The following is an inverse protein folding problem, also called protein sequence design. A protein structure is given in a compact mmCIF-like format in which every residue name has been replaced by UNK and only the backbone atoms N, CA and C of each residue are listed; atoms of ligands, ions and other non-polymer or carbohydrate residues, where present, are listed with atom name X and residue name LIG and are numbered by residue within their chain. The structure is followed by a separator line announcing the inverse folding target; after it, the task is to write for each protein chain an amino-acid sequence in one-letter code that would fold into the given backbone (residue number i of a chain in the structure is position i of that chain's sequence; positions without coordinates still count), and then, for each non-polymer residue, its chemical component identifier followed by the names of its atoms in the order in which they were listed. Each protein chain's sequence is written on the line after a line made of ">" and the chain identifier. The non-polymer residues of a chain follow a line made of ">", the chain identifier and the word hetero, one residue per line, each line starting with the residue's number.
data_IF_982367805706
#
_entry.id   IF_982367805706
#
_cell.length_a   1.000
_cell.length_b   1.000
_cell.length_c   1.000
_cell.angle_alpha   90.00
_cell.angle_beta   90.00
_cell.angle_gamma   90.00
#
_symmetry.space_group_name_H-M   'P 1'
#
loop_
_entity.id
_entity.type
_entity.pdbx_description
1 polymer ?
#
# COMPACT_ATOMS: atom_id res chain seq x y z
N UNK A 1 -6.08 -2.75 14.47
CA UNK A 1 -5.15 -1.93 15.31
C UNK A 1 -3.56 -2.78 15.06
N UNK A 2 -3.72 -3.90 14.38
CA UNK A 2 -2.62 -5.10 14.41
C UNK A 2 -1.35 -4.12 13.54
N UNK A 3 -2.02 -4.05 12.30
CA UNK A 3 -1.41 -3.58 11.05
C UNK A 3 -0.32 -2.13 11.67
N UNK A 4 -1.23 -1.33 11.91
CA UNK A 4 -0.89 0.31 12.41
C UNK A 4 0.34 -0.11 13.23
N UNK A 5 0.35 -0.75 14.72
CA UNK A 5 1.00 -1.33 15.92
C UNK A 5 2.33 -1.83 14.80
N UNK A 6 2.19 -3.11 13.95
CA UNK A 6 3.36 -3.85 13.30
C UNK A 6 4.06 -2.72 12.40
N UNK A 7 3.73 -1.38 11.67
CA UNK A 7 3.99 -0.20 11.56
C UNK A 7 5.11 0.12 12.25
N UNK A 8 4.45 1.07 13.36
CA UNK A 8 5.02 1.72 14.63
C UNK A 8 6.37 1.30 15.11
N UNK A 9 6.04 -0.23 15.60
CA UNK A 9 6.86 -1.34 16.12
C UNK A 9 8.14 -1.51 15.46
N UNK A 10 7.96 -1.88 13.81
CA UNK A 10 8.84 -1.86 13.14
C UNK A 10 9.77 -1.12 12.77
N UNK A 11 9.27 -0.09 12.31
CA UNK A 11 9.97 1.52 12.16
C UNK A 11 10.64 1.88 13.48
N UNK A 12 10.17 1.69 14.68
CA UNK A 12 11.07 2.16 16.13
C UNK A 12 11.87 1.23 15.93
N UNK A 13 12.19 -0.14 15.97
CA UNK A 13 13.20 -1.00 16.03
C UNK A 13 14.16 -1.35 14.99
N UNK A 14 13.45 -0.52 13.68
CA UNK A 14 14.82 -0.66 12.53
C UNK A 14 15.76 0.89 13.51
N UNK A 15 14.95 1.66 13.79
CA UNK A 15 15.65 3.20 13.95
C UNK A 15 16.60 2.75 15.62
N UNK A 16 15.92 1.60 16.29
CA UNK A 16 16.87 1.48 17.42
C UNK A 16 17.84 0.34 17.24
N UNK A 17 18.12 -0.18 15.83
CA UNK A 17 18.74 -1.04 15.00
C UNK A 17 20.33 -0.10 14.54
N UNK A 18 19.54 1.21 14.76
CA UNK A 18 20.77 1.96 13.67
C UNK A 18 20.34 2.51 12.03
N UNK A 19 19.08 2.37 11.93
CA UNK A 19 18.27 2.59 10.56
C UNK A 19 18.20 4.24 10.55
N UNK A 20 18.55 4.99 11.23
CA UNK A 20 18.51 6.46 11.21
C UNK A 20 16.97 7.29 11.80
N UNK A 21 17.16 8.43 12.34
CA UNK A 21 16.35 9.43 12.80
C UNK A 21 15.31 9.26 11.99
N UNK A 22 14.67 9.62 10.43
CA UNK A 22 13.83 9.55 9.92
C UNK A 22 12.64 8.37 10.30
N UNK A 23 13.30 7.21 10.88
CA UNK A 23 12.11 5.94 10.87
C UNK A 23 11.54 6.28 12.37
N UNK A 24 11.59 7.02 13.24
CA UNK A 24 11.10 7.48 14.48
C UNK A 24 10.44 8.89 13.70
N UNK A 25 10.43 9.28 12.72
CA UNK A 25 9.34 10.38 12.62
C UNK A 25 8.34 9.18 11.71
N UNK A 26 8.18 8.41 10.97
CA UNK A 26 7.79 7.53 10.60
C UNK A 26 6.78 6.64 11.20
N UNK A 27 7.48 6.26 12.55
CA UNK A 27 6.95 5.45 13.46
C UNK A 27 6.12 6.46 13.97
N UNK A 28 6.26 7.91 14.11
CA UNK A 28 5.07 8.84 15.30
C UNK A 28 4.17 9.25 13.93
N UNK A 29 4.02 9.10 12.71
CA UNK A 29 3.19 9.22 11.47
C UNK A 29 2.00 8.07 11.31
N UNK A 30 2.58 6.91 11.93
CA UNK A 30 2.05 5.96 11.78
C UNK A 30 0.66 5.91 12.72
N UNK A 31 1.72 6.27 14.06
CA UNK A 31 1.16 6.01 15.50
C UNK A 31 0.03 6.96 15.53
N UNK A 32 -0.09 8.10 14.62
CA UNK A 32 -0.61 8.86 14.49
C UNK A 32 -2.48 8.35 14.27
N UNK A 33 -2.65 7.14 13.54
CA UNK A 33 -3.85 6.51 13.01
C UNK A 33 -4.39 6.15 14.55
N UNK A 34 -4.10 5.83 15.47
CA UNK A 34 -4.79 5.35 16.99
C UNK A 34 -5.43 6.95 17.20
N UNK A 35 -4.65 8.22 17.24
CA UNK A 35 -5.14 9.49 17.14
C UNK A 35 -6.45 9.87 16.40
N UNK A 36 -6.97 8.95 15.30
CA UNK A 36 -7.48 9.72 14.21
C UNK A 36 -6.83 10.20 12.89
N UNK A 37 -5.43 9.84 13.07
CA UNK A 37 -4.85 9.90 11.33
C UNK A 37 -5.22 8.48 10.57
N UNK A 38 -6.44 8.62 10.06
CA UNK A 38 -7.31 6.89 9.66
C UNK A 38 -7.98 7.71 8.93
N UNK A 39 -8.74 6.60 8.45
CA UNK A 39 -9.81 6.80 7.24
C UNK A 39 -11.55 7.45 7.84
N UNK A 40 -11.17 7.14 9.05
CA UNK A 40 -12.47 7.39 9.90
C UNK A 40 -12.56 9.10 10.15
N UNK A 41 -11.51 9.33 10.32
CA UNK A 41 -10.80 10.76 10.96
C UNK A 41 -11.38 10.87 12.23
N UNK A 42 -11.36 9.67 13.20
CA UNK A 42 -11.78 9.40 14.47
C UNK A 42 -11.12 8.73 15.06
N UNK A 43 -10.33 8.99 16.74
CA UNK A 43 -9.42 8.15 17.49
C UNK A 43 -10.34 6.47 17.62
N UNK A 44 -9.39 5.69 17.37
CA UNK A 44 -9.63 4.18 17.28
C UNK A 44 -9.01 3.81 19.22
N UNK A 45 -8.03 4.50 19.37
CA UNK A 45 -7.64 4.50 20.87
C UNK A 45 -8.41 5.47 22.12
N UNK A 46 -8.87 4.78 23.11
CA UNK A 46 -9.57 5.47 24.23
C UNK A 46 -8.24 5.67 25.42
N UNK A 47 -7.61 6.95 25.69
CA UNK A 47 -6.65 7.10 26.72
C UNK A 47 -6.93 7.13 28.29
N UNK A 48 -8.71 7.00 28.19
CA UNK A 48 -9.29 7.03 29.76
C UNK A 48 -9.31 5.75 30.04
N UNK A 49 -9.66 5.21 29.17
CA UNK A 49 -9.60 3.10 29.63
C UNK A 49 -8.70 2.03 29.04
N UNK A 50 -8.23 2.61 28.10
CA UNK A 50 -6.88 1.59 27.39
C UNK A 50 -7.59 0.83 26.08
N UNK A 51 -9.25 1.26 26.16
CA UNK A 51 -9.69 0.45 24.92
C UNK A 51 -9.32 0.76 23.48
N UNK A 52 -9.30 -0.18 22.58
CA UNK A 52 -8.76 -0.01 21.45
C UNK A 52 -9.62 -0.67 20.46
N UNK A 53 -9.99 0.19 19.47
CA UNK A 53 -11.14 -0.18 18.30
C UNK A 53 -10.23 -1.28 17.33
N UNK A 54 -10.98 -2.64 16.66
CA UNK A 54 -10.33 -3.56 16.02
C UNK A 54 -9.92 -3.13 14.66
N UNK A 55 -10.43 -2.48 14.33
CA UNK A 55 -10.03 -1.57 12.71
C UNK A 55 -10.88 -0.71 12.21
N UNK A 56 -10.43 -0.20 11.11
CA UNK A 56 -10.91 1.00 10.25
C UNK A 56 -11.20 0.27 9.02
N UNK A 57 -12.60 0.26 8.29
CA UNK A 57 -13.21 -0.59 7.06
C UNK A 57 -12.34 0.44 5.90
N UNK A 58 -12.32 -0.20 4.86
CA UNK A 58 -12.31 0.70 4.00
C UNK A 58 -13.08 1.78 3.27
N UNK A 59 -14.77 1.36 3.78
CA UNK A 59 -15.30 2.91 4.09
C UNK A 59 -15.46 3.81 4.91
N UNK A 60 -14.42 3.81 5.68
CA UNK A 60 -14.47 4.30 7.42
C UNK A 60 -14.94 4.33 7.93
N UNK A 61 -15.68 3.09 7.96
CA UNK A 61 -16.65 2.79 9.41
C UNK A 61 -15.53 2.08 10.51
N UNK A 62 -15.54 2.42 11.61
CA UNK A 62 -14.42 1.85 13.14
C UNK A 62 -15.54 0.54 13.26
N UNK A 63 -14.77 -0.62 13.16
CA UNK A 63 -15.40 -1.90 13.97
C UNK A 63 -14.74 -1.28 15.26
N UNK A 64 -15.86 -1.14 16.10
CA UNK A 64 -15.71 -1.04 17.95
C UNK A 64 -16.06 -1.75 18.27
N UNK A 65 -15.19 -3.27 17.87
CA UNK A 65 -14.68 -4.22 19.10
C UNK A 65 -14.07 -4.18 19.71
N UNK A 66 -13.80 -4.53 20.28
CA UNK A 66 -12.15 -4.32 21.26
C UNK A 66 -11.93 -5.42 21.82
N UNK A 67 -11.04 -6.63 21.07
CA UNK A 67 -10.88 -7.67 21.45
C UNK A 67 -9.58 -7.73 22.60
N UNK A 68 -9.37 -9.05 23.32
CA UNK A 68 -7.76 -8.62 24.15
C UNK A 68 -6.98 -8.49 22.74
N UNK A 69 -6.85 -8.73 21.51
CA UNK A 69 -5.64 -8.82 20.83
C UNK A 69 -5.47 -7.66 20.07
N UNK A 70 -7.03 -6.72 19.95
CA UNK A 70 -6.85 -5.16 19.17
C UNK A 70 -5.98 -4.05 20.56
N UNK A 71 -6.78 -4.58 21.28
CA UNK A 71 -6.30 -4.04 23.16
C UNK A 71 -4.86 -4.09 23.51
N UNK A 72 -4.17 -5.59 23.32
CA UNK A 72 -2.97 -5.47 23.36
C UNK A 72 -1.80 -4.51 22.26
N UNK A 73 -2.09 -4.57 21.21
CA UNK A 73 -1.95 -4.25 20.13
C UNK A 73 -1.72 -2.47 20.07
N UNK A 74 -2.83 -1.96 20.30
CA UNK A 74 -3.10 -0.37 21.17
C UNK A 74 -2.20 0.14 22.01
N UNK A 75 -1.98 -1.05 23.21
CA UNK A 75 -1.30 -0.15 24.56
C UNK A 75 0.02 -0.81 24.41
N UNK A 76 0.33 -1.88 23.37
CA UNK A 76 2.14 -1.87 23.04
C UNK A 76 2.22 -0.75 22.65
N UNK A 77 1.36 -0.11 21.50
CA UNK A 77 1.75 1.19 20.82
C UNK A 77 2.16 2.18 21.76
N UNK A 78 1.07 2.42 22.33
CA UNK A 78 1.10 3.32 23.74
C UNK A 78 2.48 3.32 24.45
N UNK A 79 2.99 2.28 24.99
CA UNK A 79 3.91 1.76 25.53
C UNK A 79 5.69 2.29 24.94
N UNK A 80 5.07 1.91 23.77
CA UNK A 80 6.41 2.40 22.45
C UNK A 80 6.08 4.16 22.53
N UNK A 81 5.46 5.02 22.43
CA UNK A 81 5.36 6.16 22.40
C UNK A 81 5.58 6.84 24.18
N UNK A 82 5.31 6.61 25.23
CA UNK A 82 5.63 6.75 26.43
C UNK A 82 7.41 6.66 26.74
N UNK A 83 7.82 5.66 25.95
CA UNK A 83 8.94 5.52 26.06
C UNK A 83 10.31 6.74 25.03
N UNK A 84 9.12 7.42 24.36
CA UNK A 84 9.56 8.01 23.35
C UNK A 84 8.87 9.51 22.93
N UNK A 85 9.46 10.29 23.50
CA UNK A 85 8.30 11.35 23.92
C UNK A 85 8.61 12.62 22.45
N UNK A 86 9.38 12.22 21.81
CA UNK A 86 9.74 13.36 20.40
C UNK A 86 8.98 12.51 19.48
N UNK A 87 8.60 10.68 19.75
CA UNK A 87 7.49 10.14 18.60
C UNK A 87 5.95 10.55 19.29
N UNK A 88 6.13 10.60 20.16
CA UNK A 88 4.47 10.93 20.89
C UNK A 88 4.22 12.22 20.40
N UNK A 89 4.99 13.30 20.48
CA UNK A 89 4.54 14.87 20.25
C UNK A 89 4.35 14.68 18.89
N UNK A 90 5.07 13.61 17.43
CA UNK A 90 4.41 13.40 16.52
C UNK A 90 3.00 12.93 15.94
N UNK A 91 2.77 12.19 16.90
CA UNK A 91 1.49 11.12 17.14
C UNK A 91 0.34 11.97 17.59
N UNK A 92 0.60 12.64 18.67
CA UNK A 92 -0.34 13.59 19.20
C UNK A 92 -0.23 14.90 18.80
N UNK A 93 0.36 15.24 17.69
CA UNK A 93 0.24 16.84 17.49
C UNK A 93 -0.57 16.33 15.90
N UNK A 94 -0.88 15.24 15.63
CA UNK A 94 -1.67 15.29 14.39
C UNK A 94 -3.01 15.41 14.65
N UNK A 95 -3.83 16.23 13.69
CA UNK A 95 -5.36 16.17 13.73
C UNK A 95 -6.22 15.69 12.98
N UNK A 96 -5.97 15.01 12.15
CA UNK A 96 -6.33 14.11 10.50
C UNK A 96 -5.58 14.42 9.66
N UNK A 97 -6.19 12.87 8.73
CA UNK A 97 -5.52 12.77 7.58
C UNK A 97 -5.68 13.69 6.64
N UNK A 98 -5.39 14.55 6.15
CA UNK A 98 -6.13 15.41 5.05
C UNK A 98 -5.61 14.55 3.40
N UNK A 99 -5.09 14.15 2.92
CA UNK A 99 -4.80 13.61 2.04
C UNK A 99 -3.84 12.39 1.98
N UNK A 100 -4.21 11.31 0.91
CA UNK A 100 -3.27 9.71 0.61
C UNK A 100 -3.44 9.52 -0.48
N UNK A 101 -2.51 9.29 -1.45
CA UNK A 101 -2.03 8.62 -2.75
C UNK A 101 -1.19 7.80 -2.29
N UNK A 102 -1.61 6.24 -2.85
CA UNK A 102 -0.50 5.38 -2.27
C UNK A 102 -1.44 4.62 -3.33
N UNK A 103 -1.01 2.67 -2.32
CA UNK A 103 -1.57 1.81 -3.64
C UNK A 103 -3.24 1.69 -4.12
N UNK A 104 -3.15 1.75 -5.26
CA UNK A 104 -4.61 1.25 -5.52
C UNK A 104 -4.81 0.08 -6.08
N UNK A 105 -6.48 -0.83 -5.93
CA UNK A 105 -6.58 -1.93 -6.26
C UNK A 105 -7.07 -1.63 -7.79
N UNK A 106 -7.44 -2.18 -8.36
CA UNK A 106 -8.31 -2.39 -9.94
C UNK A 106 -8.69 -4.21 -9.83
N UNK A 107 -9.82 -3.97 -9.79
CA UNK A 107 -11.00 -5.07 -9.62
C UNK A 107 -10.67 -5.93 -11.16
N UNK A 108 -10.50 -7.20 -11.38
CA UNK A 108 -10.00 -7.37 -12.66
C UNK A 108 -11.27 -8.07 -13.11
N UNK A 109 -12.49 -8.09 -12.52
CA UNK A 109 -14.16 -8.25 -12.86
C UNK A 109 -14.51 -6.78 -13.79
N UNK A 110 -14.15 -6.11 -12.91
CA UNK A 110 -14.18 -4.79 -13.74
C UNK A 110 -13.52 -4.35 -15.44
N UNK A 111 -12.93 -5.55 -15.31
CA UNK A 111 -11.66 -5.72 -16.73
C UNK A 111 -12.50 -5.80 -18.02
N UNK A 112 -12.15 -5.30 -19.18
CA UNK A 112 -12.47 -5.64 -20.12
C UNK A 112 -12.15 -7.46 -20.87
N UNK A 113 -13.15 -8.48 -20.82
CA UNK A 113 -12.52 -9.50 -20.70
C UNK A 113 -12.56 -10.28 -22.56
N UNK A 114 -11.64 -10.78 -22.37
CA UNK A 114 -11.37 -11.58 -24.04
C UNK A 114 -12.43 -12.71 -24.10
N UNK A 115 -12.71 -13.17 -25.29
CA UNK A 115 -13.33 -14.56 -25.64
C UNK A 115 -13.07 -15.63 -24.75
N UNK A 116 -13.65 -16.48 -23.95
CA UNK A 116 -13.89 -17.54 -23.21
C UNK A 116 -13.52 -17.28 -21.69
N UNK A 117 -13.65 -15.91 -21.43
CA UNK A 117 -12.95 -15.56 -20.07
C UNK A 117 -14.43 -15.11 -19.22
N UNK A 118 -14.29 -16.15 -17.87
CA UNK A 118 -15.49 -15.81 -17.23
C UNK A 118 -15.52 -15.19 -15.61
N UNK A 119 -16.46 -14.48 -15.22
CA UNK A 119 -16.16 -14.12 -13.71
C UNK A 119 -16.90 -15.50 -13.04
N UNK A 120 -15.88 -15.37 -12.04
CA UNK A 120 -16.05 -17.12 -11.09
C UNK A 120 -16.13 -16.29 -9.85
N UNK A 121 -17.62 -16.37 -8.89
CA UNK A 121 -17.89 -16.10 -7.55
C UNK A 121 -18.15 -17.29 -6.81
N UNK A 122 -17.50 -17.71 -5.76
CA UNK A 122 -17.24 -18.76 -4.80
C UNK A 122 -18.41 -18.79 -4.27
N UNK A 123 -19.03 -20.14 -3.74
CA UNK A 123 -20.29 -20.28 -3.23
C UNK A 123 -20.14 -19.58 -1.36
N UNK A 124 -18.99 -19.49 -0.84
CA UNK A 124 -18.81 -19.73 0.38
C UNK A 124 -18.35 -18.20 0.72
N UNK A 125 -18.48 -17.08 -0.31
CA UNK A 125 -18.32 -15.73 -0.39
C UNK A 125 -16.53 -15.50 -1.10
N UNK A 126 -16.66 -14.21 -0.55
CA UNK A 126 -15.06 -13.44 -1.13
C UNK A 126 -14.37 -14.00 -0.29
N UNK A 127 -14.40 -14.22 1.02
CA UNK A 127 -13.49 -14.57 1.92
C UNK A 127 -12.77 -16.39 1.67
N UNK A 128 -11.22 -16.49 0.98
CA UNK A 128 -10.90 -17.76 0.65
C UNK A 128 -10.53 -18.28 1.89
N UNK A 129 -10.54 -17.86 3.09
CA UNK A 129 -9.83 -18.49 4.18
C UNK A 129 -8.58 -18.00 4.84
N UNK A 130 -7.70 -17.19 3.94
CA UNK A 130 -6.92 -16.23 3.54
C UNK A 130 -6.38 -14.90 3.51
N UNK A 131 -7.69 -14.57 2.35
CA UNK A 131 -7.88 -13.49 1.88
C UNK A 131 -8.87 -12.95 1.23
N UNK A 132 -9.33 -11.93 1.24
CA UNK A 132 -10.97 -11.34 0.79
C UNK A 132 -10.67 -11.24 -0.86
N UNK A 133 -10.59 -12.23 -1.91
CA UNK A 133 -10.96 -11.57 -3.19
C UNK A 133 -11.92 -10.13 -3.03
N UNK A 134 -11.09 -9.50 -4.34
CA UNK A 134 -11.76 -8.16 -4.81
C UNK A 134 -12.97 -8.60 -5.46
N UNK A 135 -13.86 -7.34 -5.28
CA UNK A 135 -15.54 -7.64 -5.88
C UNK A 135 -15.52 -8.73 -5.63
N UNK A 136 -15.40 -9.98 -5.02
CA UNK A 136 -16.11 -10.75 -4.69
C UNK A 136 -16.00 -12.13 -5.21
N UNK A 137 -15.26 -12.12 -6.20
CA UNK A 137 -14.87 -13.08 -7.42
C UNK A 137 -13.43 -13.60 -8.13
N UNK A 138 -13.24 -13.84 -8.96
CA UNK A 138 -12.39 -13.79 -9.95
C UNK A 138 -12.57 -14.20 -11.13
N UNK A 139 -11.98 -13.47 -12.01
CA UNK A 139 -11.52 -13.73 -13.57
C UNK A 139 -11.30 -15.04 -13.74
N UNK A 140 -11.76 -16.09 -14.33
CA UNK A 140 -11.26 -17.53 -14.83
C UNK A 140 -10.55 -16.96 -16.18
N UNK A 141 -9.51 -17.15 -16.77
CA UNK A 141 -8.94 -16.82 -17.80
C UNK A 141 -8.60 -18.10 -18.39
N UNK A 142 -8.74 -18.71 -19.94
CA UNK A 142 -8.43 -19.73 -20.35
C UNK A 142 -7.03 -19.24 -20.71
N UNK A 143 -6.06 -20.72 -21.18
CA UNK A 143 -5.06 -20.81 -21.99
C UNK A 143 -5.31 -19.63 -23.32
N UNK A 144 -4.34 -18.81 -23.49
CA UNK A 144 -4.67 -18.14 -24.50
C UNK A 144 -5.59 -16.69 -24.34
N UNK A 145 -6.48 -16.89 -23.48
CA UNK A 145 -7.03 -15.81 -22.88
C UNK A 145 -6.95 -14.47 -22.03
N UNK A 146 -7.25 -13.39 -22.41
CA UNK A 146 -7.10 -12.34 -21.86
C UNK A 146 -7.52 -11.58 -20.89
N UNK A 147 -7.37 -10.56 -20.22
CA UNK A 147 -7.90 -9.67 -19.68
C UNK A 147 -7.42 -8.43 -19.54
N UNK A 148 -8.16 -6.84 -19.68
CA UNK A 148 -7.48 -5.68 -19.94
C UNK A 148 -8.52 -5.21 -18.89
N UNK A 149 -7.35 -4.32 -18.49
CA UNK A 149 -7.68 -3.06 -17.54
C UNK A 149 -7.16 -1.99 -17.81
N UNK A 150 -7.96 -0.55 -17.29
CA UNK A 150 -7.61 0.76 -17.58
C UNK A 150 -7.11 1.28 -16.45
N UNK A 151 -6.23 1.32 -16.49
CA UNK A 151 -5.03 1.75 -15.06
C UNK A 151 -5.40 3.58 -15.39
N UNK A 152 -5.86 4.25 -14.37
CA UNK A 152 -5.53 5.84 -14.90
C UNK A 152 -4.53 6.24 -14.71
N UNK A 153 -3.78 7.21 -14.48
CA UNK A 153 -2.59 7.94 -14.18
C UNK A 153 -2.38 8.16 -12.61
N UNK A 154 -1.06 8.47 -12.30
CA UNK A 154 -1.17 8.80 -10.80
C UNK A 154 -1.05 10.17 -11.02
N UNK A 155 -1.19 10.99 -9.93
CA UNK A 155 -1.61 12.12 -9.49
C UNK A 155 0.44 12.70 -9.69
N UNK A 156 1.20 12.33 -9.75
CA UNK A 156 2.41 12.75 -9.65
C UNK A 156 2.92 12.40 -11.02
N UNK A 157 2.11 11.94 -12.08
CA UNK A 157 2.35 11.69 -13.38
C UNK A 157 3.52 10.94 -13.84
N UNK A 158 4.15 10.33 -12.30
CA UNK A 158 5.44 9.43 -12.85
C UNK A 158 5.11 7.97 -12.72
N UNK A 159 3.94 7.81 -13.30
CA UNK A 159 3.63 6.26 -13.39
C UNK A 159 3.58 5.26 -12.51
N UNK A 160 3.93 4.19 -12.24
CA UNK A 160 4.06 3.54 -11.16
C UNK A 160 4.38 1.96 -11.23
N UNK A 161 4.02 1.16 -10.48
CA UNK A 161 4.37 -0.58 -10.28
C UNK A 161 3.11 -1.02 -10.41
N UNK A 162 3.05 -2.34 -11.60
CA UNK A 162 2.07 -3.06 -11.91
C UNK A 162 2.41 -4.31 -10.72
N UNK A 163 1.40 -4.65 -10.21
CA UNK A 163 1.56 -5.83 -9.33
C UNK A 163 -0.09 -6.48 -9.71
N UNK A 164 0.07 -7.66 -10.27
CA UNK A 164 -0.94 -8.58 -10.13
C UNK A 164 -0.91 -9.21 -9.15
N UNK A 165 -2.31 -9.80 -9.16
CA UNK A 165 -3.20 -10.50 -7.89
C UNK A 165 -3.28 -11.96 -8.77
N UNK A 166 -3.01 -12.81 -8.86
CA UNK A 166 -3.24 -14.26 -9.33
C UNK A 166 -3.17 -14.97 -7.76
N UNK A 167 -4.51 -15.40 -8.25
CA UNK A 167 -5.16 -16.78 -7.31
C UNK A 167 -4.39 -17.85 -7.77
N UNK A 168 -3.27 -18.26 -7.22
CA UNK A 168 -2.64 -19.14 -7.73
C UNK A 168 -2.72 -21.30 -6.51
N UNK A 169 -2.89 -21.72 -7.37
CA UNK A 169 -2.62 -23.24 -6.45
C UNK A 169 -1.36 -23.93 -6.16
N UNK A 170 -1.33 -24.59 -5.59
CA UNK A 170 0.05 -25.63 -5.06
C UNK A 170 0.71 -25.94 -6.64
N UNK A 171 -0.43 -26.78 -7.75
CA UNK A 171 0.27 -27.63 -9.16
C UNK A 171 0.54 -25.96 -9.89
N UNK A 172 1.83 -25.90 -10.86
CA UNK A 172 2.09 -25.71 -12.00
C UNK A 172 0.49 -25.15 -12.63
N UNK A 173 0.75 -23.89 -13.10
CA UNK A 173 -0.61 -23.59 -14.02
C UNK A 173 -0.40 -22.90 -15.33
N UNK A 174 1.59 -22.58 -16.00
CA UNK A 174 1.88 -21.98 -16.80
C UNK A 174 1.92 -20.37 -15.96
N UNK A 175 2.21 -19.26 -16.88
CA UNK A 175 2.41 -17.92 -16.73
C UNK A 175 1.70 -17.15 -17.37
N UNK A 176 1.66 -15.72 -16.78
CA UNK A 176 0.75 -14.74 -17.97
C UNK A 176 1.89 -13.53 -18.19
N UNK A 177 1.70 -13.18 -19.69
CA UNK A 177 2.28 -12.16 -19.93
C UNK A 177 1.86 -10.78 -19.65
N UNK A 178 2.22 -9.59 -19.36
CA UNK A 178 1.52 -8.41 -19.17
C UNK A 178 2.18 -7.21 -19.99
N UNK A 179 1.57 -6.27 -20.07
CA UNK A 179 1.84 -5.16 -20.95
C UNK A 179 0.52 -3.95 -21.28
N UNK A 180 1.28 -2.89 -21.82
CA UNK A 180 0.46 -1.86 -22.24
C UNK A 180 -0.08 -2.05 -23.46
N UNK A 181 -1.65 -2.30 -23.66
CA UNK A 181 -1.81 -2.52 -25.50
C UNK A 181 -0.81 -1.34 -26.20
N UNK A 182 -0.49 -1.79 -27.00
CA UNK A 182 -0.11 -0.88 -28.27
C UNK A 182 1.71 -0.47 -27.79
N UNK A 183 1.72 -0.98 -26.59
CA UNK A 183 2.76 -0.35 -25.84
C UNK A 183 3.75 -1.24 -25.59
N UNK A 184 4.78 -0.93 -24.30
CA UNK A 184 5.48 -2.08 -23.38
C UNK A 184 5.13 -2.70 -22.84
N UNK A 185 5.85 -4.09 -22.78
CA UNK A 185 5.89 -5.25 -21.58
C UNK A 185 6.28 -5.04 -20.91
N UNK A 186 5.43 -5.04 -19.63
CA UNK A 186 5.46 -5.02 -18.25
C UNK A 186 6.25 -5.93 -17.82
N UNK A 187 5.98 -7.16 -17.82
CA UNK A 187 6.88 -8.31 -17.02
C UNK A 187 5.67 -9.64 -17.85
N UNK A 188 6.23 -10.71 -16.44
CA UNK A 188 5.13 -11.77 -16.31
C UNK A 188 4.91 -12.43 -14.43
N UNK A 189 3.77 -13.30 -15.05
CA UNK A 189 3.80 -13.80 -13.50
C UNK A 189 3.45 -15.08 -13.45
N UNK A 190 3.48 -15.99 -12.32
CA UNK A 190 3.15 -17.23 -12.54
C UNK A 190 1.65 -17.19 -12.23
N UNK A 191 0.79 -18.21 -13.04
CA UNK A 191 -0.35 -18.54 -12.49
C UNK A 191 -0.83 -19.67 -11.06
N UNK A 192 0.32 -20.35 -10.88
CA UNK A 192 0.16 -21.48 -10.61
C UNK A 192 1.36 -21.78 -9.47
N UNK A 193 1.28 -22.94 -9.04
CA UNK A 193 3.08 -23.26 -8.23
C UNK A 193 3.58 -22.87 -6.91
N UNK A 194 2.35 -22.63 -5.88
CA UNK A 194 3.09 -21.87 -4.95
C UNK A 194 3.51 -23.05 -4.27
N UNK A 195 3.12 -24.39 -4.54
CA UNK A 195 3.68 -25.57 -3.48
C UNK A 195 3.15 -26.27 -2.90
N UNK A 196 3.19 -26.69 -1.78
CA UNK A 196 2.45 -27.38 -0.39
C UNK A 196 2.48 -26.00 0.09
N UNK A 197 1.08 -25.97 1.01
CA UNK A 197 0.51 -25.07 1.40
C UNK A 197 1.10 -24.73 3.02
N UNK A 198 1.01 -23.94 3.48
CA UNK A 198 1.90 -23.14 4.36
C UNK A 198 1.06 -23.49 5.80
N UNK A 199 1.31 -23.20 7.11
CA UNK A 199 0.26 -23.08 8.01
C UNK A 199 -1.02 -23.20 7.65
N UNK A 200 -1.44 -23.14 6.62
CA UNK A 200 -2.61 -22.41 6.37
C UNK A 200 -3.51 -23.44 5.96
N UNK A 201 -4.91 -23.41 6.22
CA UNK A 201 -5.83 -24.93 5.91
C UNK A 201 -6.00 -24.62 4.51
N UNK A 202 -5.95 -23.69 3.76
CA UNK A 202 -6.40 -22.74 2.48
C UNK A 202 -5.41 -23.47 1.68
N UNK A 203 -5.83 -24.25 0.39
CA UNK A 203 -5.13 -24.09 -0.78
C UNK A 203 -4.96 -23.00 -1.48
N UNK A 204 -3.76 -22.96 -2.13
CA UNK A 204 -3.29 -22.00 -2.67
C UNK A 204 -2.97 -20.14 -2.17
N UNK A 205 -3.10 -19.16 -2.83
CA UNK A 205 -2.07 -18.17 -2.39
C UNK A 205 -2.31 -16.73 -3.61
N UNK A 206 -2.63 -15.51 -2.37
CA UNK A 206 -2.74 -14.29 -2.88
C UNK A 206 -1.59 -13.51 -2.70
N UNK A 207 -0.40 -13.78 -4.17
CA UNK A 207 0.69 -12.49 -3.16
C UNK A 207 0.82 -11.92 -4.06
N UNK A 208 0.78 -10.99 -4.28
CA UNK A 208 1.17 -9.19 -5.22
C UNK A 208 2.87 -9.80 -6.08
N UNK A 209 2.73 -10.11 -7.50
CA UNK A 209 3.61 -10.39 -8.67
C UNK A 209 3.94 -8.79 -8.87
N UNK A 210 5.28 -8.13 -8.45
CA UNK A 210 6.12 -6.93 -9.17
C UNK A 210 6.47 -7.73 -10.64
N UNK A 211 5.70 -6.52 -11.47
CA UNK A 211 6.25 -6.43 -12.94
C UNK A 211 7.54 -5.94 -13.12
N UNK A 212 8.10 -6.54 -14.29
CA UNK A 212 9.81 -6.33 -14.16
C UNK A 212 9.68 -4.49 -15.04
N UNK A 213 8.77 -4.05 -15.30
CA UNK A 213 8.82 -2.49 -15.96
C UNK A 213 7.20 -1.91 -15.10
N UNK A 214 8.33 -0.53 -15.07
CA UNK A 214 7.09 0.61 -14.69
C UNK A 214 6.02 0.46 -15.31
N UNK A 215 5.10 1.16 -15.26
CA UNK A 215 3.85 1.62 -16.24
C UNK A 215 4.02 3.09 -16.67
N UNK A 216 3.81 3.43 -17.81
CA UNK A 216 5.14 4.58 -18.65
C UNK A 216 3.99 5.90 -17.99
N UNK A 217 5.39 6.80 -18.09
CA UNK A 217 4.71 8.45 -17.43
C UNK A 217 4.08 9.27 -18.13
N UNK A 218 3.35 9.58 -17.48
CA UNK A 218 2.30 10.97 -18.55
C UNK A 218 1.41 10.95 -18.91
N UNK A 219 0.83 9.48 -19.45
CA UNK A 219 -0.63 8.87 -19.93
C UNK A 219 -1.68 9.02 -19.39
N UNK A 220 -2.50 10.03 -19.42
CA UNK A 220 -3.89 9.99 -18.75
C UNK A 220 -4.63 8.98 -17.94
N UNK A 221 -4.54 7.89 -19.10
CA UNK A 221 -5.01 6.19 -18.12
C UNK A 221 -4.32 4.91 -19.87
N UNK A 222 -3.85 4.25 -19.08
CA UNK A 222 -3.28 3.32 -19.89
C UNK A 222 -4.11 1.90 -20.03
N UNK A 223 -4.22 0.45 -20.68
CA UNK A 223 -4.93 -0.10 -20.78
C UNK A 223 -3.65 -1.30 -20.64
N UNK A 224 -3.86 -1.90 -19.96
CA UNK A 224 -2.93 -3.05 -19.13
C UNK A 224 -3.48 -4.41 -19.59
N UNK A 225 -3.01 -4.96 -20.59
CA UNK A 225 -3.68 -6.42 -21.05
C UNK A 225 -2.82 -7.72 -19.79
N UNK A 226 -3.48 -8.61 -19.52
CA UNK A 226 -2.68 -9.76 -19.15
C UNK A 226 -3.55 -10.54 -20.06
N UNK A 227 -2.57 -11.62 -20.37
CA UNK A 227 -2.46 -12.97 -21.42
C UNK A 227 -2.39 -14.22 -20.78
N UNK A 228 -2.73 -15.07 -20.80
CA UNK A 228 -2.78 -16.29 -20.12
C UNK A 228 -1.58 -17.54 -21.29
N UNK A 229 -0.59 -17.75 -20.72
CA UNK A 229 0.19 -18.63 -21.55
C UNK A 229 0.77 -20.02 -20.67
N UNK A 230 0.18 -21.17 -21.75
CA UNK A 230 0.70 -22.37 -20.83
C UNK A 230 -0.05 -23.30 -20.01
N UNK A 231 -1.26 -22.58 -19.52
CA UNK A 231 -1.96 -22.76 -18.72
C UNK A 231 -3.17 -21.42 -18.05
N UNK A 232 -4.34 -22.05 -17.84
CA UNK A 232 -5.59 -21.20 -17.11
C UNK A 232 -5.03 -20.03 -15.71
N UNK A 233 -5.21 -19.07 -15.74
CA UNK A 233 -4.92 -18.06 -14.73
C UNK A 233 -6.61 -17.59 -14.03
N UNK A 234 -6.03 -17.72 -12.68
CA UNK A 234 -7.20 -17.06 -11.84
C UNK A 234 -7.06 -15.35 -11.32
N UNK A 235 -7.31 -14.44 -12.15
CA UNK A 235 -7.32 -13.14 -12.08
C UNK A 235 -7.90 -12.41 -10.80
N UNK A 236 -7.13 -12.26 -9.87
CA UNK A 236 -8.19 -11.66 -8.79
C UNK A 236 -8.43 -9.74 -9.23
N UNK A 237 -6.81 -9.28 -8.98
CA UNK A 237 -6.86 -7.86 -9.64
C UNK A 237 -5.58 -7.15 -9.85
N UNK A 238 -5.41 -6.25 -10.26
CA UNK A 238 -4.18 -5.63 -10.20
C UNK A 238 -3.99 -4.06 -9.06
N UNK A 239 -2.77 -4.35 -8.70
CA UNK A 239 -2.31 -3.56 -7.75
C UNK A 239 -1.67 -2.54 -8.28
N UNK A 240 -1.79 -1.11 -8.29
CA UNK A 240 -1.08 0.09 -8.42
C UNK A 240 -0.53 0.68 -7.77
N UNK A 241 1.24 0.24 -7.51
CA UNK A 241 1.65 1.59 -6.28
C UNK A 241 2.06 2.82 -7.30
N UNK A 242 1.98 3.94 -7.06
CA UNK A 242 2.58 5.28 -7.58
C UNK A 242 3.78 5.01 -7.54
N UNK A 243 4.87 5.90 -8.34
CA UNK A 243 6.10 6.21 -8.16
C UNK A 243 6.52 6.81 -7.04
N UNK A 244 5.74 7.48 -6.71
CA UNK A 244 6.10 8.30 -5.39
C UNK A 244 4.55 8.52 -4.11
N UNK A 245 4.15 7.24 -3.05
CA UNK A 245 3.30 7.59 -2.67
C UNK A 245 3.07 9.16 -2.00
N UNK A 246 2.26 9.40 -1.36
CA UNK A 246 1.94 10.19 -0.51
C UNK A 246 0.93 10.47 0.82
N UNK A 247 1.70 10.50 1.91
CA UNK A 247 -0.03 11.22 3.12
C UNK A 247 0.31 12.65 3.75
N UNK A 248 -0.38 13.72 3.61
CA UNK A 248 -0.08 14.32 4.09
C UNK A 248 -1.27 14.67 5.06
N UNK A 249 -0.63 14.99 6.28
CA UNK A 249 -1.67 14.84 7.57
C UNK A 249 -1.76 16.62 8.24
N UNK A 250 -3.04 17.21 8.56
CA UNK A 250 -2.96 18.32 8.87
C UNK A 250 -2.74 17.92 10.89
N UNK A 251 -1.94 18.68 11.34
CA UNK A 251 -1.44 18.93 12.38
C UNK A 251 -1.80 20.47 13.19
N UNK A 252 -1.20 20.53 14.72
CA UNK A 252 -1.32 21.20 15.30
C UNK A 252 -0.37 22.35 15.38
N UNK A 253 0.60 22.25 14.20
CA UNK A 253 1.20 23.27 13.40
C UNK A 253 1.27 23.30 12.34
N UNK A 254 2.57 23.46 11.57
CA UNK A 254 2.73 23.48 9.59
C UNK A 254 1.88 21.36 9.49
N UNK A 255 1.51 21.75 8.15
CA UNK A 255 1.15 19.83 8.27
C UNK A 255 2.73 19.11 7.57
N UNK A 256 2.47 17.80 8.21
CA UNK A 256 3.25 16.83 8.04
C UNK A 256 3.00 15.98 6.70
N UNK A 257 4.11 16.24 5.75
CA UNK A 257 3.63 15.87 4.52
C UNK A 257 4.65 13.74 4.59
N UNK A 258 4.47 13.00 4.01
CA UNK A 258 4.92 11.91 3.51
C UNK A 258 5.37 11.51 2.39
N UNK A 259 6.31 12.04 1.37
CA UNK A 259 6.69 11.34 0.31
C UNK A 259 7.90 9.86 0.31
N UNK A 260 6.93 8.95 -0.09
CA UNK A 260 8.08 7.30 -0.45
C UNK A 260 8.00 7.19 -1.46
N UNK A 261 9.43 6.88 -2.10
CA UNK A 261 10.02 6.90 -3.74
C UNK A 261 9.68 5.80 -3.53
N UNK A 262 9.10 4.89 -4.82
CA UNK A 262 9.09 3.57 -5.18
C UNK A 262 10.05 3.43 -6.34
N UNK A 263 10.98 4.37 -6.83
CA UNK A 263 11.30 4.91 -8.30
C UNK A 263 13.06 4.34 -7.82
N UNK A 264 13.53 3.60 -9.28
CA UNK A 264 15.00 3.56 -9.21
C UNK A 264 15.76 4.51 -9.40
N UNK A 265 15.56 6.05 -9.49
CA UNK A 265 16.45 6.94 -9.50
C UNK A 265 15.71 8.04 -8.36
N UNK A 266 16.69 9.03 -7.96
CA UNK A 266 15.54 10.73 -7.64
C UNK A 266 14.27 10.90 -8.64
N UNK A 267 13.11 11.31 -8.18
CA UNK A 267 12.72 12.29 -8.51
C UNK A 267 11.68 13.61 -7.95
N UNK A 268 11.28 14.76 -8.96
CA UNK A 268 11.05 15.62 -8.09
C UNK A 268 9.45 15.59 -8.24
N UNK A 269 8.68 15.92 -7.02
CA UNK A 269 7.11 16.11 -7.66
C UNK A 269 6.87 17.42 -6.32
N UNK A 270 5.39 18.11 -7.10
CA UNK A 270 5.23 19.32 -6.27
C UNK A 270 4.97 19.44 -4.59
N UNK A 271 5.29 20.10 -4.13
CA UNK A 271 5.01 19.89 -2.74
C UNK A 271 3.84 20.23 -2.22
N UNK A 272 2.77 19.37 -1.15
CA UNK A 272 1.50 19.35 -0.90
C UNK A 272 0.73 19.84 -0.09
N UNK A 273 2.68 20.80 0.46
CA UNK A 273 2.39 21.87 1.53
C UNK A 273 3.21 22.32 2.07
N UNK A 274 3.53 23.50 2.38
CA UNK A 274 4.95 24.43 2.94
C UNK A 274 5.10 23.57 4.17
N UNK A 275 6.22 23.60 3.87
CA UNK A 275 7.42 22.85 5.67
C UNK A 275 8.59 22.83 5.31
N UNK A 276 9.14 22.00 6.36
CA UNK A 276 11.06 21.90 6.16
C UNK A 276 10.93 20.44 6.74
N UNK A 277 11.65 20.21 6.51
CA UNK A 277 12.15 18.49 7.16
C UNK A 277 13.35 17.60 6.61
N UNK A 278 13.30 16.34 5.89
CA UNK A 278 14.54 15.91 5.60
C UNK A 278 14.30 15.35 4.64
N UNK A 279 15.13 14.73 3.79
CA UNK A 279 15.04 13.62 2.85
C UNK A 279 16.12 12.62 3.46
N UNK A 280 15.45 11.27 3.67
CA UNK A 280 16.24 10.05 3.92
C UNK A 280 16.60 8.97 2.42
N UNK A 281 17.39 8.19 2.71
CA UNK A 281 17.64 7.04 1.95
C UNK A 281 17.07 5.87 1.61
N UNK A 282 17.23 5.19 1.02
CA UNK A 282 16.58 3.45 1.57
C UNK A 282 16.97 3.05 2.45
N UNK A 283 18.02 3.50 3.36
CA UNK A 283 18.81 2.48 4.37
C UNK A 283 18.81 3.53 5.74
N UNK A 284 17.76 4.67 5.39
CA UNK A 284 17.33 5.44 6.39
C UNK A 284 18.06 6.89 6.87
N UNK A 285 19.28 6.63 6.31
CA UNK A 285 20.61 7.42 6.27
C UNK A 285 19.91 8.77 5.42
N UNK A 286 19.99 10.02 6.49
CA UNK A 286 19.83 11.35 6.48
C UNK A 286 20.68 12.05 5.01
N UNK A 287 19.84 12.21 3.95
CA UNK A 287 19.95 12.82 2.57
C UNK A 287 20.62 14.51 2.54
N UNK A 288 19.47 14.63 3.28
CA UNK A 288 19.37 16.49 2.62
C UNK A 288 18.37 16.95 3.90
N UNK A 289 18.74 17.94 3.91
CA UNK A 289 17.70 19.13 5.02
C UNK A 289 16.42 19.80 3.51
N UNK A 290 15.32 19.73 3.30
CA UNK A 290 14.16 19.83 2.78
C UNK A 290 13.71 21.50 3.56
N UNK A 291 13.62 22.30 2.55
CA UNK A 291 12.41 23.72 2.86
C UNK A 291 11.84 23.83 1.81
N UNK A 292 10.58 23.78 1.81
CA UNK A 292 9.48 23.98 0.27
C UNK A 292 8.28 25.02 0.41
N UNK A 293 8.13 25.94 -0.38
CA UNK A 293 6.70 26.25 -0.48
C UNK A 293 5.76 25.54 -1.19
N UNK A 294 4.54 25.31 -0.27
CA UNK A 294 3.36 24.69 -1.47
C UNK A 294 3.55 25.18 -3.12
N UNK A 295 3.26 23.40 -3.54
CA UNK A 295 3.61 23.74 -5.44
C UNK A 295 4.98 23.36 -5.51
N UNK A 296 6.18 24.15 -4.88
CA UNK A 296 7.41 23.94 -5.03
C UNK A 296 8.14 22.28 -5.22
N UNK A 297 8.66 22.15 -6.12
CA UNK A 297 9.66 21.02 -6.55
C UNK A 297 9.96 20.48 -4.98
N UNK A 298 9.98 19.18 -4.57
CA UNK A 298 10.67 18.02 -3.27
C UNK A 298 11.34 16.97 -4.46
N UNK A 299 12.18 17.18 -3.75
CA UNK A 299 13.30 16.13 -4.15
C UNK A 299 13.11 14.57 -3.58
N UNK A 300 12.37 13.78 -4.12
CA UNK A 300 12.25 12.52 -3.32
C UNK A 300 13.37 11.24 -3.64
N UNK A 301 13.99 11.12 -2.71
CA UNK A 301 15.19 10.13 -2.74
C UNK A 301 14.43 8.84 -3.43
N UNK A 302 15.36 8.01 -4.94
CA UNK A 302 15.54 6.56 -5.32
C UNK A 302 15.29 5.83 -3.95
N UNK A 303 13.90 5.05 -3.64
CA UNK A 303 13.78 3.94 -2.88
C UNK A 303 13.65 4.52 -1.67
N UNK A 304 13.77 6.12 -1.40
CA UNK A 304 13.61 6.71 0.13
C UNK A 304 12.55 7.17 0.35
N UNK A 305 12.59 8.05 1.10
CA UNK A 305 11.49 8.88 1.65
C UNK A 305 11.98 10.54 2.15
N UNK A 306 10.75 11.47 1.96
CA UNK A 306 10.91 12.81 2.11
C UNK A 306 10.07 13.63 3.35
N UNK A 307 10.21 13.88 4.11
CA UNK A 307 9.37 13.85 5.22
C UNK A 307 9.63 15.66 5.37
N UNK A 308 8.41 16.19 5.44
CA UNK A 308 8.09 17.84 5.97
C UNK A 308 6.96 17.89 6.66
N UNK A 309 7.20 19.00 7.91
CA UNK A 309 6.67 19.24 8.64
C UNK A 309 7.02 20.81 9.24
#
# INVERSE_FOLDING_TARGET
>A
AYGAHGRVAAALAAADAGGGAGLRVLGGLAAGWFFGANTAGVPVYDPATGVTADGVETDGRVNRNSGAESTIHGLLTMLLLDARPDVAAVARGITGLAAFDGLRVLDAEGGRLGPGCTVVRPAEGAWTGEGNLVGGGYVAVPDGGWVELEVPATPDGLGGWALPLVWRTAEPSGEADWEVVGGARLGRTQNGGTGAPGLTEVPGSLVPQLLDHPLPDGAATVTVRCTARGGPLRLDALLVRPAVATARWTTTGDDAVLYAGSTARAVRVPALAAGRGAAYRSDGVPDRTVRVAAGAPVDVPAGGVTITR
#
